data_IF_478250335950
#
_entry.id   IF_478250335950
#
_cell.length_a   1.000
_cell.length_b   1.000
_cell.length_c   1.000
_cell.angle_alpha   90.00
_cell.angle_beta   90.00
_cell.angle_gamma   90.00
#
_symmetry.space_group_name_H-M   'P 1'
#
loop_
_entity.id
_entity.type
_entity.pdbx_description
1 polymer ?
#
# COMPACT_ATOMS: atom_id res chain seq x y z
N UNK A 1 7.85 0.74 -42.00
CA UNK A 1 7.40 2.27 -41.44
C UNK A 1 5.47 1.23 -40.28
N UNK A 2 4.98 1.04 -41.34
CA UNK A 2 3.74 0.16 -40.81
C UNK A 2 4.06 -0.87 -39.67
N UNK A 3 4.76 -1.39 -39.56
CA UNK A 3 5.30 -2.20 -38.29
C UNK A 3 5.96 -1.63 -37.23
N UNK A 4 6.29 -0.67 -37.17
CA UNK A 4 6.68 -0.01 -35.78
C UNK A 4 5.21 0.66 -35.39
N UNK A 5 4.40 1.37 -36.24
CA UNK A 5 3.50 1.69 -36.22
C UNK A 5 2.11 0.43 -35.60
N UNK A 6 2.27 -0.17 -35.87
CA UNK A 6 1.49 -1.56 -35.22
C UNK A 6 1.90 -1.64 -33.98
N UNK A 7 3.35 -2.07 -33.52
CA UNK A 7 3.61 -2.47 -32.39
C UNK A 7 3.02 -1.36 -31.42
N UNK A 8 3.31 0.14 -31.79
CA UNK A 8 3.01 0.59 -30.78
C UNK A 8 1.86 1.13 -30.62
N UNK A 9 0.62 0.68 -31.88
CA UNK A 9 -0.30 0.85 -31.52
C UNK A 9 -0.61 -0.82 -30.61
N UNK A 10 -0.45 -1.55 -30.32
CA UNK A 10 -0.38 -3.28 -29.58
C UNK A 10 -0.03 -2.45 -28.35
N UNK A 11 1.34 -2.03 -28.36
CA UNK A 11 1.61 -1.57 -27.01
C UNK A 11 0.95 -0.21 -25.93
N UNK A 12 0.33 0.54 -27.07
CA UNK A 12 -0.83 1.54 -26.24
C UNK A 12 -1.93 0.78 -26.14
N UNK A 13 -2.66 -0.34 -26.56
CA UNK A 13 -3.91 -1.05 -26.61
C UNK A 13 -3.45 -1.48 -25.37
N UNK A 14 -2.31 -2.20 -25.01
CA UNK A 14 -2.45 -2.95 -23.89
C UNK A 14 -1.98 -2.38 -22.28
N UNK A 15 -1.31 -0.66 -22.66
CA UNK A 15 -1.01 0.01 -21.43
C UNK A 15 -2.23 0.48 -21.08
N UNK A 16 -3.40 0.70 -21.93
CA UNK A 16 -4.70 1.20 -21.68
C UNK A 16 -5.81 0.44 -20.76
N UNK A 17 -5.55 -0.91 -21.31
CA UNK A 17 -5.94 -2.71 -20.86
C UNK A 17 -5.55 -2.41 -19.55
N UNK A 18 -4.55 -2.12 -19.21
CA UNK A 18 -3.99 -2.08 -17.84
C UNK A 18 -4.11 -1.37 -17.32
N UNK A 19 -4.61 -0.08 -17.57
CA UNK A 19 -4.81 1.38 -16.61
C UNK A 19 -6.14 0.87 -16.61
N UNK A 20 -7.37 0.28 -17.41
CA UNK A 20 -8.77 0.49 -17.27
C UNK A 20 -8.62 -1.04 -16.33
N UNK A 21 -7.90 -2.13 -15.96
CA UNK A 21 -8.11 -3.10 -15.23
C UNK A 21 -7.83 -2.51 -14.40
N UNK A 22 -6.54 -2.13 -13.85
CA UNK A 22 -6.27 -1.47 -11.97
C UNK A 22 -7.61 -0.38 -11.73
N UNK A 23 -7.68 0.74 -12.61
CA UNK A 23 -8.75 0.84 -11.98
C UNK A 23 -10.22 0.52 -11.30
N UNK A 24 -10.48 -0.84 -12.66
CA UNK A 24 -12.07 -1.36 -12.15
C UNK A 24 -11.55 -2.15 -10.82
N UNK A 25 -10.52 -2.64 -10.66
CA UNK A 25 -10.05 -3.50 -9.52
C UNK A 25 -9.90 -2.67 -8.09
N UNK A 26 -9.35 -1.40 -8.53
CA UNK A 26 -9.54 -0.43 -7.41
C UNK A 26 -11.30 -0.24 -6.93
N UNK A 27 -12.04 0.10 -7.65
CA UNK A 27 -13.33 0.30 -7.87
C UNK A 27 -14.46 -0.80 -6.75
N UNK A 28 -13.85 -1.73 -7.51
CA UNK A 28 -14.30 -3.26 -6.28
C UNK A 28 -13.94 -3.14 -5.08
N UNK A 29 -12.38 -3.03 -5.15
CA UNK A 29 -11.57 -3.25 -3.97
C UNK A 29 -11.98 -2.17 -2.58
N UNK A 30 -12.15 -0.99 -3.35
CA UNK A 30 -12.46 0.22 -2.41
C UNK A 30 -12.73 0.56 -1.04
N UNK A 31 -13.91 -0.28 -1.21
CA UNK A 31 -14.37 -0.84 0.33
C UNK A 31 -14.15 -1.32 1.62
N UNK A 32 -13.30 -2.34 0.89
CA UNK A 32 -12.23 -2.88 1.87
C UNK A 32 -10.99 -2.43 1.73
N UNK A 33 -10.49 -1.85 1.02
CA UNK A 33 -9.41 -1.47 1.22
C UNK A 33 -9.92 0.09 2.38
N UNK A 34 -10.67 0.65 2.42
CA UNK A 34 -11.04 1.96 3.41
C UNK A 34 -11.12 0.90 4.64
N UNK A 35 -11.84 0.26 4.55
CA UNK A 35 -11.82 -0.57 6.11
C UNK A 35 -10.55 -0.79 6.53
N UNK A 36 -9.61 -1.40 5.80
CA UNK A 36 -8.01 -1.98 5.73
C UNK A 36 -7.39 -0.95 6.59
N UNK A 37 -7.74 0.55 5.81
CA UNK A 37 -7.12 1.68 6.07
C UNK A 37 -7.01 2.25 7.36
N UNK A 38 -8.80 2.07 7.99
CA UNK A 38 -8.74 2.36 9.28
C UNK A 38 -8.39 1.79 10.58
N UNK A 39 -7.91 0.33 10.04
CA UNK A 39 -7.91 -0.60 11.02
C UNK A 39 -6.51 -0.69 10.85
N UNK A 40 -5.33 0.03 10.25
CA UNK A 40 -3.92 0.44 10.01
C UNK A 40 -3.98 1.53 11.40
N UNK A 41 -4.58 2.24 10.80
CA UNK A 41 -4.30 3.78 11.90
C UNK A 41 -4.57 3.27 13.25
N UNK A 42 -5.62 2.50 13.40
CA UNK A 42 -5.90 1.42 14.72
C UNK A 42 -7.68 1.69 15.70
N UNK A 43 -8.30 2.11 14.37
CA UNK A 43 -9.79 2.33 14.80
C UNK A 43 -10.44 0.85 14.37
N UNK A 44 -10.94 0.73 15.25
CA UNK A 44 -11.87 -0.63 15.81
C UNK A 44 -13.14 0.14 16.56
N UNK A 45 -14.21 0.30 15.91
CA UNK A 45 -15.68 0.21 16.04
C UNK A 45 -16.16 -1.17 16.59
N UNK A 46 -15.99 -1.90 16.34
CA UNK A 46 -16.67 -2.99 16.31
C UNK A 46 -15.85 -4.23 17.76
N UNK A 47 -16.20 -4.25 18.57
CA UNK A 47 -15.93 -5.41 20.09
C UNK A 47 -15.41 -6.52 19.45
N UNK A 48 -14.35 -6.88 19.63
CA UNK A 48 -13.88 -8.38 19.47
C UNK A 48 -15.12 -9.82 20.37
N UNK A 49 -14.69 -10.58 19.70
CA UNK A 49 -15.59 -11.43 20.34
C UNK A 49 -14.75 -13.48 20.18
N UNK A 50 -15.03 -13.86 21.13
CA UNK A 50 -13.75 -15.31 21.07
C UNK A 50 -14.89 -16.55 19.56
N UNK A 51 -13.59 -16.91 19.78
CA UNK A 51 -13.70 -17.88 18.24
C UNK A 51 -12.89 -19.08 18.74
N UNK A 52 -13.72 -20.26 18.60
CA UNK A 52 -12.79 -20.87 18.98
C UNK A 52 -11.73 -22.00 17.85
N UNK A 53 -10.63 -21.69 17.74
CA UNK A 53 -9.45 -22.75 16.42
C UNK A 53 -9.98 -23.78 16.19
N UNK A 54 -10.04 -24.58 15.25
CA UNK A 54 -9.94 -25.51 14.87
C UNK A 54 -9.01 -26.48 15.55
N UNK A 55 -7.88 -26.15 16.32
CA UNK A 55 -7.49 -26.78 17.14
C UNK A 55 -7.55 -26.51 18.55
N UNK A 56 -9.10 -26.31 18.68
CA UNK A 56 -9.84 -26.16 20.26
C UNK A 56 -9.01 -24.74 20.60
N UNK A 57 -8.31 -23.90 20.28
CA UNK A 57 -8.06 -23.08 21.34
C UNK A 57 -9.09 -21.85 21.11
N UNK A 58 -9.28 -21.39 22.41
CA UNK A 58 -10.70 -19.92 22.42
C UNK A 58 -9.38 -18.65 22.17
N UNK A 59 -9.44 -18.27 21.16
CA UNK A 59 -8.66 -16.51 21.31
C UNK A 59 -10.04 -15.76 20.70
N UNK A 60 -9.55 -14.40 20.93
CA UNK A 60 -10.12 -13.30 20.87
C UNK A 60 -9.81 -12.62 19.41
N UNK A 61 -10.76 -12.21 19.15
CA UNK A 61 -10.60 -11.29 17.32
C UNK A 61 -11.49 -10.83 17.11
N UNK A 62 -11.53 -9.80 16.28
CA UNK A 62 -11.83 -8.72 15.72
C UNK A 62 -12.72 -9.74 14.49
N UNK A 63 -13.83 -8.76 13.86
CA UNK A 63 -14.48 -9.12 12.75
C UNK A 63 -13.86 -8.87 11.31
N UNK A 64 -14.47 -9.55 10.53
CA UNK A 64 -13.22 -9.84 9.39
C UNK A 64 -13.78 -7.92 8.58
N UNK A 65 -13.17 -7.68 7.80
CA UNK A 65 -12.81 -6.52 7.18
C UNK A 65 -14.30 -6.35 6.59
N UNK A 66 -15.11 -7.32 6.16
CA UNK A 66 -16.16 -7.63 5.49
C UNK A 66 -17.37 -6.53 6.15
N UNK A 67 -17.32 -7.32 6.97
CA UNK A 67 -18.11 -6.43 8.44
C UNK A 67 -17.92 -5.25 8.35
N UNK A 68 -16.99 -5.06 8.55
CA UNK A 68 -16.19 -3.49 8.90
C UNK A 68 -16.71 -2.97 8.12
N UNK A 69 -16.55 -2.67 7.05
CA UNK A 69 -17.09 -2.39 5.62
C UNK A 69 -18.29 -1.97 5.31
N UNK A 70 -19.61 -3.48 5.98
CA UNK A 70 -20.62 -3.05 6.30
C UNK A 70 -21.15 -1.90 7.17
N UNK A 71 -20.48 -2.17 8.32
CA UNK A 71 -20.87 -1.23 9.09
C UNK A 71 -20.17 0.47 8.75
N UNK A 72 -19.31 0.66 7.79
CA UNK A 72 -19.19 2.01 7.43
C UNK A 72 -20.12 2.61 6.39
N UNK A 73 -21.14 1.33 5.44
CA UNK A 73 -22.51 1.62 5.04
C UNK A 73 -23.44 1.80 5.88
N UNK A 74 -23.49 1.31 7.12
CA UNK A 74 -24.73 1.12 8.10
C UNK A 74 -24.51 2.98 8.58
N UNK A 75 -23.30 3.49 8.61
CA UNK A 75 -23.00 4.91 8.86
C UNK A 75 -22.76 5.82 8.22
N UNK A 76 -22.24 5.85 7.32
CA UNK A 76 -22.38 7.09 6.04
C UNK A 76 -23.11 6.82 4.85
N UNK A 77 -23.54 5.58 4.44
CA UNK A 77 -23.86 5.48 3.53
C UNK A 77 -23.46 4.79 2.33
N UNK A 78 -23.66 4.59 0.56
CA UNK A 78 -22.84 4.69 -0.05
C UNK A 78 -22.19 5.17 -0.65
N UNK A 79 -22.21 6.68 -0.33
CA UNK A 79 -21.91 7.93 -0.59
C UNK A 79 -20.32 7.79 0.34
N UNK A 80 -20.31 7.37 1.43
CA UNK A 80 -19.65 7.28 2.20
C UNK A 80 -18.35 5.94 2.01
N UNK A 81 -19.03 4.82 1.76
CA UNK A 81 -18.09 3.68 1.72
C UNK A 81 -16.89 4.00 0.63
N UNK A 82 -17.49 5.06 -0.67
CA UNK A 82 -16.46 5.45 -1.74
C UNK A 82 -15.46 6.60 -1.03
N UNK A 83 -15.40 6.89 0.17
CA UNK A 83 -14.76 8.37 0.51
C UNK A 83 -13.78 8.29 0.16
N UNK A 84 -12.94 9.30 -0.33
CA UNK A 84 -10.90 8.84 -0.61
C UNK A 84 -10.83 8.06 -2.17
N UNK A 85 -12.11 7.98 -2.65
CA UNK A 85 -11.83 7.08 -4.04
C UNK A 85 -11.29 7.79 -4.75
N UNK A 86 -11.84 9.48 -5.03
CA UNK A 86 -11.08 10.13 -5.95
C UNK A 86 -10.26 10.13 -6.43
N UNK A 87 -9.32 10.71 -4.81
CA UNK A 87 -7.86 11.25 -4.93
C UNK A 87 -7.01 9.77 -5.83
N UNK A 88 -7.75 8.28 -4.81
CA UNK A 88 -6.66 7.45 -5.91
C UNK A 88 -6.70 7.01 -7.08
N UNK A 89 -8.16 7.00 -8.02
CA UNK A 89 -7.84 7.08 -9.05
C UNK A 89 -7.14 7.78 -9.62
N UNK A 90 -7.10 9.25 -8.83
CA UNK A 90 -5.96 9.83 -10.26
C UNK A 90 -4.74 9.65 -9.28
N UNK A 91 -4.28 9.04 -8.61
CA UNK A 91 -2.92 9.08 -8.28
C UNK A 91 -3.12 7.44 -9.00
N UNK A 92 -3.42 6.66 -9.44
CA UNK A 92 -3.36 5.05 -10.53
C UNK A 92 -3.00 5.66 -11.36
N UNK A 93 -3.72 6.84 -12.35
CA UNK A 93 -3.45 7.82 -13.71
C UNK A 93 -2.12 7.69 -13.54
N UNK A 94 -1.65 9.09 -12.54
CA UNK A 94 -0.44 9.61 -12.55
C UNK A 94 0.86 8.56 -12.17
N UNK A 95 0.40 7.58 -11.01
CA UNK A 95 1.68 6.19 -10.86
C UNK A 95 1.75 5.97 -12.36
N UNK A 96 0.72 5.27 -13.19
CA UNK A 96 0.93 4.63 -14.80
C UNK A 96 1.79 5.53 -15.67
N UNK A 97 0.85 6.43 -16.06
CA UNK A 97 1.67 7.43 -16.81
C UNK A 97 3.10 7.74 -16.50
N UNK A 98 3.36 7.96 -15.01
CA UNK A 98 4.79 8.25 -14.44
C UNK A 98 5.78 6.86 -14.83
N UNK A 99 4.93 5.63 -14.66
CA UNK A 99 6.02 4.44 -14.76
C UNK A 99 6.15 4.26 -16.24
N UNK A 100 5.52 4.97 -17.43
CA UNK A 100 5.31 4.32 -19.07
C UNK A 100 6.53 5.43 -19.32
N UNK A 101 6.64 7.24 -19.09
CA UNK A 101 7.83 8.05 -19.27
C UNK A 101 8.68 7.51 -18.87
N UNK A 102 8.84 7.26 -17.60
CA UNK A 102 10.55 6.66 -17.27
C UNK A 102 11.09 5.47 -17.66
N UNK A 103 10.12 4.59 -18.15
CA UNK A 103 9.85 3.10 -19.05
C UNK A 103 10.88 3.94 -20.26
N UNK A 104 10.14 4.72 -20.63
CA UNK A 104 10.83 4.66 -22.41
C UNK A 104 11.92 6.16 -22.25
N UNK A 105 12.09 6.60 -21.03
CA UNK A 105 13.18 7.11 -20.74
C UNK A 105 14.83 5.97 -20.86
N UNK A 106 14.24 5.40 -20.15
CA UNK A 106 15.22 4.30 -19.54
C UNK A 106 15.74 3.50 -20.66
N UNK A 107 14.66 2.86 -21.72
CA UNK A 107 14.67 1.65 -22.76
C UNK A 107 15.85 2.55 -23.81
N UNK A 108 15.95 3.78 -23.56
CA UNK A 108 16.38 4.79 -24.84
C UNK A 108 17.76 4.71 -24.54
N UNK A 109 18.48 4.67 -23.05
CA UNK A 109 19.73 4.69 -22.85
C UNK A 109 20.74 3.22 -23.20
N UNK A 110 20.27 2.12 -23.91
CA UNK A 110 20.91 0.77 -23.68
C UNK A 110 20.07 -0.55 -24.39
N UNK A 111 20.84 -0.47 -25.79
CA UNK A 111 20.37 -2.32 -26.64
C UNK A 111 21.92 -2.70 -26.53
N UNK A 112 22.73 -2.78 -25.41
CA UNK A 112 24.02 -4.04 -25.61
C UNK A 112 24.03 -4.83 -25.02
N UNK A 113 23.43 -6.11 -25.68
CA UNK A 113 23.15 -7.67 -25.98
C UNK A 113 24.75 -8.09 -25.92
N UNK A 114 25.47 -7.88 -24.56
CA UNK A 114 26.45 -8.06 -24.36
C UNK A 114 26.20 -10.13 -24.06
N UNK A 115 27.11 -10.78 -25.31
CA UNK A 115 26.20 -12.38 -24.55
C UNK A 115 26.76 -12.71 -23.05
N UNK A 116 26.52 -13.75 -22.45
CA UNK A 116 27.13 -13.37 -20.84
C UNK A 116 27.41 -15.70 -20.72
N UNK A 117 28.41 -15.77 -20.85
CA UNK A 117 29.07 -17.09 -20.48
C UNK A 117 29.05 -17.47 -18.69
N UNK A 118 29.37 -16.16 -18.08
CA UNK A 118 29.83 -16.55 -16.37
C UNK A 118 28.21 -15.98 -15.36
N UNK A 119 28.36 -16.99 -14.40
CA UNK A 119 27.35 -17.00 -12.98
C UNK A 119 27.67 -15.20 -12.61
N UNK A 120 28.84 -14.23 -12.84
CA UNK A 120 28.49 -12.80 -12.05
C UNK A 120 27.79 -11.94 -13.19
N UNK A 121 27.93 -12.51 -14.40
CA UNK A 121 27.23 -11.46 -15.07
C UNK A 121 25.64 -11.64 -15.23
N UNK A 122 25.16 -13.03 -14.86
CA UNK A 122 24.05 -13.03 -14.01
C UNK A 122 23.17 -11.71 -12.92
N UNK A 123 23.92 -11.94 -12.26
CA UNK A 123 23.68 -11.26 -11.10
C UNK A 123 23.76 -9.79 -11.14
N UNK A 124 24.75 -9.51 -12.03
CA UNK A 124 24.73 -7.74 -12.93
C UNK A 124 23.94 -7.38 -13.80
N UNK A 125 23.15 -8.56 -14.75
CA UNK A 125 21.83 -8.05 -15.04
C UNK A 125 21.24 -7.78 -14.52
N UNK A 126 21.13 -8.43 -13.46
CA UNK A 126 19.76 -8.60 -11.91
C UNK A 126 19.78 -7.22 -11.63
N UNK A 127 20.96 -6.78 -11.25
CA UNK A 127 20.88 -5.64 -10.44
C UNK A 127 21.32 -4.53 -11.47
N UNK A 128 20.77 -4.58 -12.11
CA UNK A 128 20.81 -3.07 -13.43
C UNK A 128 19.72 -3.42 -13.78
N UNK A 129 18.34 -4.41 -13.99
CA UNK A 129 17.16 -4.30 -14.25
C UNK A 129 16.45 -4.28 -12.88
N UNK A 130 16.92 -4.66 -11.84
CA UNK A 130 16.79 -3.99 -10.42
C UNK A 130 16.48 -2.43 -10.56
N UNK A 131 17.86 -2.04 -10.84
CA UNK A 131 17.71 -0.27 -10.67
C UNK A 131 17.32 0.44 -11.32
N UNK A 132 17.07 0.00 -12.59
CA UNK A 132 15.79 0.67 -13.65
C UNK A 132 14.62 0.42 -12.97
N UNK A 133 14.11 -0.76 -12.54
CA UNK A 133 12.74 -0.79 -11.63
C UNK A 133 12.72 0.11 -10.59
N UNK A 134 13.53 0.12 -9.75
CA UNK A 134 14.37 1.05 -8.49
C UNK A 134 13.89 2.83 -8.87
N UNK A 135 14.21 2.90 -10.31
CA UNK A 135 14.09 4.12 -10.39
C UNK A 135 12.47 4.91 -10.94
N UNK A 136 12.08 3.81 -11.75
CA UNK A 136 10.64 4.02 -12.09
C UNK A 136 9.71 3.51 -11.09
N UNK A 137 9.75 3.35 -9.94
CA UNK A 137 9.11 3.22 -8.69
C UNK A 137 9.18 4.41 -7.79
N UNK A 138 10.09 4.31 -7.52
CA UNK A 138 10.67 5.70 -6.58
C UNK A 138 9.79 6.85 -7.50
N UNK A 139 9.85 6.73 -8.63
CA UNK A 139 9.31 8.41 -9.32
C UNK A 139 8.35 8.66 -9.46
N UNK A 140 7.17 7.02 -9.39
CA UNK A 140 5.85 6.94 -9.48
C UNK A 140 5.35 7.10 -7.98
N UNK A 141 6.05 6.57 -7.17
CA UNK A 141 5.90 6.96 -5.34
C UNK A 141 6.03 8.30 -5.07
N UNK A 142 7.20 9.04 -5.29
CA UNK A 142 6.98 10.81 -5.25
C UNK A 142 6.23 11.42 -6.23
N UNK A 143 5.45 11.18 -7.61
CA UNK A 143 4.29 11.78 -7.80
C UNK A 143 2.67 11.21 -7.23
N UNK A 144 3.00 10.18 -7.22
CA UNK A 144 1.73 10.23 -6.62
C UNK A 144 0.95 9.70 -5.27
N UNK A 145 2.19 10.01 -4.18
CA UNK A 145 2.21 10.18 -3.04
C UNK A 145 1.61 11.43 -2.39
N UNK A 146 1.38 12.60 -3.08
CA UNK A 146 0.26 13.69 -2.41
C UNK A 146 -1.11 13.19 -2.50
N UNK A 147 -1.27 12.74 -3.88
CA UNK A 147 -2.53 12.14 -3.88
C UNK A 147 -2.86 11.25 -3.10
N UNK A 148 -2.38 10.10 -2.39
CA UNK A 148 -2.35 9.63 -1.66
C UNK A 148 -2.55 9.67 -0.25
N UNK A 149 -2.14 10.79 -0.06
CA UNK A 149 -1.87 11.65 1.37
C UNK A 149 -3.80 11.90 1.16
N UNK A 150 -4.17 13.06 0.26
CA UNK A 150 -5.27 13.32 0.13
C UNK A 150 -6.32 12.23 0.37
N UNK A 151 -6.35 11.05 -0.13
CA UNK A 151 -7.48 10.08 0.40
C UNK A 151 -7.41 9.62 0.97
N UNK A 152 -5.90 9.14 2.26
CA UNK A 152 -5.90 8.68 3.50
C UNK A 152 -6.26 9.70 4.72
N UNK A 153 -6.54 11.29 4.49
CA UNK A 153 -7.01 12.25 5.08
C UNK A 153 -8.37 12.12 4.90
N UNK A 154 -9.00 12.17 3.75
CA UNK A 154 -10.22 11.52 3.54
C UNK A 154 -11.16 10.85 3.98
N UNK A 155 -10.88 9.58 4.53
CA UNK A 155 -11.10 8.17 4.89
C UNK A 155 -10.89 8.60 6.48
N UNK A 156 -9.70 9.22 6.79
CA UNK A 156 -9.22 9.00 8.46
C UNK A 156 -10.31 10.20 9.27
N UNK A 157 -11.20 10.94 8.65
CA UNK A 157 -11.96 11.80 9.01
C UNK A 157 -13.27 10.50 9.65
N UNK A 158 -13.70 10.01 9.41
CA UNK A 158 -14.62 8.37 9.75
C UNK A 158 -14.57 8.57 10.99
N UNK A 159 -13.20 8.84 11.41
CA UNK A 159 -13.22 8.21 13.07
C UNK A 159 -13.99 9.39 14.16
N UNK A 160 -13.81 10.28 13.84
CA UNK A 160 -14.02 11.98 14.26
C UNK A 160 -15.56 12.27 13.90
N UNK A 161 -16.28 11.51 13.02
CA UNK A 161 -17.32 11.67 11.92
C UNK A 161 -16.97 13.64 12.02
N UNK A 162 -16.18 13.48 10.84
CA UNK A 162 -15.56 14.89 10.54
C UNK A 162 -16.37 15.00 9.27
N UNK A 163 -16.16 16.58 8.62
CA UNK A 163 -16.56 16.50 7.28
C UNK A 163 -15.92 17.86 6.59
N UNK A 164 -14.38 17.83 7.23
CA UNK A 164 -13.53 18.79 6.55
C UNK A 164 -12.53 18.29 5.35
N UNK A 165 -13.05 17.37 4.67
CA UNK A 165 -12.31 17.14 3.26
C UNK A 165 -13.50 16.13 2.69
N UNK A 166 -14.25 17.54 1.90
CA UNK A 166 -15.40 17.12 1.28
C UNK A 166 -14.90 16.45 -0.05
N UNK A 167 -14.46 17.44 -1.22
CA UNK A 167 -13.87 17.46 -2.46
C UNK A 167 -12.35 17.47 -2.81
N UNK A 168 -12.08 16.61 -3.54
CA UNK A 168 -10.45 16.83 -3.67
C UNK A 168 -9.92 17.83 -3.70
N UNK A 169 -9.74 18.74 -4.68
CA UNK A 169 -9.67 20.20 -4.73
C UNK A 169 -9.57 20.51 -3.49
N UNK A 170 -10.56 20.94 -2.72
CA UNK A 170 -10.65 21.58 -1.24
C UNK A 170 -9.79 21.43 -0.62
N UNK A 171 -9.64 19.76 -0.73
CA UNK A 171 -8.85 19.16 0.29
C UNK A 171 -7.54 19.26 0.05
N UNK A 172 -6.54 19.52 -1.39
CA UNK A 172 -5.54 19.98 -1.72
C UNK A 172 -5.64 21.35 -1.27
N UNK A 173 -6.32 21.97 -1.56
CA UNK A 173 -6.14 23.81 -1.07
C UNK A 173 -6.46 24.06 0.48
N UNK A 174 -6.60 22.82 1.54
CA UNK A 174 -7.08 23.07 2.01
C UNK A 174 -5.51 22.69 3.57
N UNK A 175 -5.00 21.23 2.86
CA UNK A 175 -3.70 20.61 3.15
C UNK A 175 -2.29 21.47 3.12
N UNK A 176 -2.60 22.23 1.79
CA UNK A 176 -1.55 23.27 1.26
C UNK A 176 -2.06 25.04 2.32
N UNK A 177 -3.15 24.88 2.52
CA UNK A 177 -2.89 25.93 3.42
C UNK A 177 -2.40 26.00 4.54
N UNK A 178 -2.79 25.22 5.55
CA UNK A 178 -2.17 24.34 7.04
C UNK A 178 -1.40 24.06 7.29
N UNK A 179 -0.75 22.83 6.08
CA UNK A 179 0.55 22.64 6.56
C UNK A 179 1.25 22.55 5.44
N UNK A 180 1.46 23.28 4.57
CA UNK A 180 1.91 23.43 3.17
C UNK A 180 2.25 22.09 2.53
N UNK A 181 3.91 22.19 1.76
CA UNK A 181 4.34 21.18 1.23
C UNK A 181 4.52 19.94 1.66
N UNK A 182 4.96 20.18 3.08
CA UNK A 182 5.49 18.82 3.94
C UNK A 182 4.30 18.23 4.30
N UNK A 183 2.98 18.33 4.52
CA UNK A 183 1.73 17.87 4.84
C UNK A 183 1.76 16.85 3.54
N UNK A 184 1.68 17.06 2.28
CA UNK A 184 1.44 16.07 0.98
C UNK A 184 2.33 15.20 1.05
N UNK A 185 3.79 15.10 1.87
CA UNK A 185 5.04 13.83 1.53
C UNK A 185 5.08 13.56 3.25
N UNK A 186 4.13 13.70 4.53
CA UNK A 186 4.12 13.10 5.78
C UNK A 186 3.80 11.41 4.65
N UNK A 187 4.94 10.64 5.37
CA UNK A 187 5.10 8.76 5.33
C UNK A 187 5.37 9.19 3.97
N UNK A 188 6.32 9.47 3.33
CA UNK A 188 6.98 9.57 1.95
C UNK A 188 8.18 7.90 2.63
N UNK A 189 8.55 8.60 3.13
CA UNK A 189 9.99 7.50 3.32
C UNK A 189 9.58 5.96 3.74
N UNK A 190 8.56 5.66 4.71
CA UNK A 190 8.06 4.23 4.91
C UNK A 190 7.72 3.67 3.54
N UNK A 191 6.91 4.88 2.85
CA UNK A 191 6.27 4.31 1.86
C UNK A 191 7.07 4.00 0.76
N UNK A 192 8.59 4.73 0.50
CA UNK A 192 9.15 4.16 -0.44
C UNK A 192 10.24 2.92 0.11
N UNK A 193 10.13 2.45 1.32
CA UNK A 193 11.00 1.66 1.92
C UNK A 193 10.00 -0.09 1.20
N UNK A 194 8.64 0.11 1.74
CA UNK A 194 7.85 -0.17 1.43
C UNK A 194 7.66 -0.84 0.02
N UNK A 195 7.73 0.17 -1.13
CA UNK A 195 7.67 -0.50 -2.26
C UNK A 195 9.23 -0.52 -2.83
N UNK A 196 10.27 -0.13 -2.97
CA UNK A 196 11.68 -0.04 -3.17
C UNK A 196 11.88 -1.75 -2.32
N UNK A 197 11.74 -2.19 -1.32
CA UNK A 197 11.93 -3.12 -0.98
C UNK A 197 11.34 -4.38 -1.50
N UNK A 198 10.29 -4.35 -1.60
CA UNK A 198 9.49 -5.31 -2.35
C UNK A 198 9.47 -5.39 -3.57
N UNK A 199 10.09 -4.56 -4.42
CA UNK A 199 11.23 -4.26 -6.47
C UNK A 199 12.22 -5.19 -6.04
N UNK A 200 13.05 -5.21 -4.98
CA UNK A 200 14.62 -5.87 -4.73
C UNK A 200 14.29 -7.28 -4.10
N UNK A 201 13.22 -7.71 -3.47
CA UNK A 201 12.76 -8.62 -2.87
C UNK A 201 12.49 -9.63 -4.00
N UNK A 202 11.70 -9.22 -4.68
CA UNK A 202 10.61 -9.87 -5.98
C UNK A 202 12.10 -10.42 -7.15
N UNK A 203 12.53 -9.17 -7.08
CA UNK A 203 13.60 -9.44 -8.70
C UNK A 203 15.27 -10.24 -7.77
N UNK A 204 15.54 -10.13 -6.25
CA UNK A 204 16.91 -11.16 -6.34
C UNK A 204 16.19 -12.35 -6.15
N UNK A 205 14.30 -12.97 -5.57
CA UNK A 205 13.79 -14.43 -5.61
C UNK A 205 13.87 -14.75 -6.40
N UNK A 206 13.30 -13.95 -7.76
CA UNK A 206 13.07 -14.78 -9.32
C UNK A 206 14.60 -15.22 -9.72
N UNK A 207 15.54 -14.14 -9.38
CA UNK A 207 17.19 -14.53 -10.16
C UNK A 207 17.60 -15.76 -9.38
N UNK A 208 17.15 -15.73 -8.00
CA UNK A 208 17.45 -17.37 -7.04
C UNK A 208 17.06 -17.72 -8.09
N UNK A 209 15.54 -18.23 -7.85
CA UNK A 209 14.80 -19.20 -8.68
C UNK A 209 15.22 -20.21 -9.65
N UNK A 210 15.61 -18.87 -10.87
CA UNK A 210 15.88 -18.97 -12.21
C UNK A 210 17.56 -19.73 -12.38
N UNK A 211 18.43 -19.10 -11.17
CA UNK A 211 19.80 -19.81 -10.87
C UNK A 211 19.38 -21.57 -10.18
N UNK A 212 18.66 -21.70 -9.25
CA UNK A 212 18.68 -23.10 -8.89
C UNK A 212 17.95 -23.72 -10.15
N UNK A 213 17.18 -23.74 -11.12
CA UNK A 213 16.22 -24.41 -11.48
C UNK A 213 17.13 -24.46 -12.52
N UNK A 214 17.38 -25.27 -13.72
CA UNK A 214 17.99 -25.41 -14.64
C UNK A 214 16.58 -25.67 -15.82
N UNK A 215 16.14 -24.80 -16.50
CA UNK A 215 15.02 -24.80 -17.64
C UNK A 215 13.74 -24.12 -16.79
N UNK A 216 13.66 -23.13 -16.01
CA UNK A 216 12.05 -23.30 -15.80
C UNK A 216 10.97 -22.93 -16.44
N UNK A 217 9.61 -23.90 -16.79
CA UNK A 217 8.99 -23.40 -17.96
C UNK A 217 8.43 -22.09 -17.54
N UNK A 218 7.45 -21.17 -18.52
CA UNK A 218 6.95 -20.31 -17.83
C UNK A 218 6.10 -20.15 -17.06
N UNK A 219 4.42 -21.48 -16.71
CA UNK A 219 4.10 -21.44 -15.89
C UNK A 219 4.85 -21.37 -14.16
N UNK A 220 5.71 -21.62 -13.86
CA UNK A 220 6.80 -21.99 -13.00
C UNK A 220 7.20 -20.45 -12.76
N UNK A 221 7.57 -19.62 -13.49
CA UNK A 221 8.11 -18.39 -13.24
C UNK A 221 7.42 -17.83 -12.70
N UNK A 222 6.08 -17.31 -13.64
CA UNK A 222 4.74 -16.97 -13.45
C UNK A 222 3.99 -17.37 -11.90
N UNK A 223 4.22 -18.61 -11.26
CA UNK A 223 3.98 -18.68 -9.70
C UNK A 223 4.58 -17.85 -9.05
N UNK A 224 6.55 -18.31 -9.35
CA UNK A 224 7.34 -18.12 -8.26
C UNK A 224 7.42 -16.37 -8.28
N UNK A 225 6.65 -15.61 -9.54
CA UNK A 225 6.34 -14.28 -9.39
C UNK A 225 5.80 -13.75 -8.89
N UNK A 226 4.29 -14.38 -8.54
CA UNK A 226 3.69 -14.48 -7.57
C UNK A 226 3.30 -14.60 -5.96
N UNK A 227 4.43 -15.73 -5.92
CA UNK A 227 4.41 -16.49 -4.33
C UNK A 227 6.02 -14.97 -4.13
N UNK A 228 6.60 -14.94 -4.40
CA UNK A 228 7.73 -14.28 -4.55
C UNK A 228 7.26 -12.51 -4.32
N UNK A 229 5.99 -11.80 -4.58
CA UNK A 229 5.07 -11.14 -4.92
C UNK A 229 4.23 -10.88 -3.28
N UNK A 230 3.69 -11.90 -3.10
CA UNK A 230 3.02 -11.92 -1.76
C UNK A 230 4.22 -11.91 -0.74
N UNK A 231 4.86 -12.57 -0.91
CA UNK A 231 6.08 -12.64 0.76
C UNK A 231 6.68 -11.39 0.57
N UNK A 232 7.35 -10.77 -0.43
CA UNK A 232 7.89 -9.73 -0.26
C UNK A 232 6.76 -8.46 -0.02
N UNK A 233 5.47 -8.49 -0.37
CA UNK A 233 4.21 -7.82 0.29
C UNK A 233 3.93 -7.68 2.00
N UNK A 234 4.63 -9.00 1.98
CA UNK A 234 4.06 -9.48 3.79
C UNK A 234 5.13 -8.85 4.48
N UNK A 235 6.35 -9.36 3.78
CA UNK A 235 7.76 -8.42 4.66
C UNK A 235 7.72 -7.10 4.53
N UNK A 236 7.45 -6.70 3.46
CA UNK A 236 7.24 -4.90 3.21
C UNK A 236 6.09 -4.12 4.34
N UNK A 237 5.42 -5.08 4.84
CA UNK A 237 4.02 -4.57 5.31
C UNK A 237 3.82 -3.29 6.00
N UNK A 238 4.90 -3.53 7.28
CA UNK A 238 4.91 -2.76 8.40
C UNK A 238 4.79 -1.59 8.22
N UNK A 239 5.98 -1.18 7.16
CA UNK A 239 5.91 0.11 6.06
C UNK A 239 4.60 0.70 6.10
N UNK A 240 4.02 0.20 5.40
CA UNK A 240 2.96 0.71 4.82
C UNK A 240 1.58 1.16 6.29
N UNK A 241 2.15 0.31 7.10
CA UNK A 241 0.88 0.32 8.38
C UNK A 241 1.56 1.79 8.99
N UNK A 242 2.87 2.33 9.02
CA UNK A 242 3.76 3.54 9.30
C UNK A 242 3.40 4.85 8.26
N UNK A 243 3.45 4.05 7.24
CA UNK A 243 2.63 5.57 6.28
C UNK A 243 1.57 5.71 6.48
N UNK A 244 0.64 5.06 6.30
CA UNK A 244 -0.82 5.16 6.98
C UNK A 244 -1.14 5.73 8.52
N UNK A 245 -0.28 5.74 9.34
CA UNK A 245 -0.33 6.41 10.49
C UNK A 245 0.53 8.05 10.48
N UNK A 246 1.98 7.86 9.79
CA UNK A 246 2.44 9.19 9.38
C UNK A 246 1.61 10.55 8.57
N UNK A 247 1.21 9.53 7.70
CA UNK A 247 0.48 10.79 6.61
C UNK A 247 -0.85 11.26 7.43
N UNK A 248 -1.46 11.09 8.06
CA UNK A 248 -2.21 11.75 9.03
C UNK A 248 -1.68 12.25 10.64
N UNK A 249 -0.77 11.86 11.02
CA UNK A 249 -0.32 13.07 12.31
C UNK A 249 -0.21 14.09 12.21
N UNK A 250 -1.17 14.81 13.25
CA UNK A 250 -1.05 15.53 13.11
C UNK A 250 -1.48 16.56 12.48
N UNK A 251 -2.60 16.20 11.88
CA UNK A 251 -3.31 17.16 10.45
C UNK A 251 -4.27 17.59 10.95
N UNK A 252 -4.76 17.70 12.19
CA UNK A 252 -6.06 18.12 12.70
C UNK A 252 -7.07 17.34 13.01
N UNK A 253 -6.76 16.24 12.17
CA UNK A 253 -8.13 15.60 12.54
C UNK A 253 -7.99 14.56 13.50
N UNK A 254 -8.87 13.98 13.90
CA UNK A 254 -9.28 12.92 15.53
C UNK A 254 -8.40 11.83 15.27
N UNK A 255 -8.46 11.19 13.98
CA UNK A 255 -7.54 9.67 14.04
C UNK A 255 -6.24 10.31 14.11
N UNK A 256 -5.67 10.97 13.83
CA UNK A 256 -4.33 11.86 13.67
C UNK A 256 -4.02 12.58 15.31
N UNK A 257 -4.59 12.67 16.01
CA UNK A 257 -4.64 13.27 17.34
C UNK A 257 -4.76 12.24 18.70
N UNK A 258 -4.49 12.97 19.88
CA UNK A 258 -4.80 12.13 20.82
C UNK A 258 -6.34 12.75 21.41
N UNK A 259 -7.09 11.80 22.01
CA UNK A 259 -6.14 10.26 22.75
C UNK A 259 -6.05 8.93 21.87
N UNK A 260 -6.52 9.38 20.04
CA UNK A 260 -6.72 8.00 19.32
C UNK A 260 -5.12 7.98 18.97
N UNK A 261 -4.34 8.95 18.68
CA UNK A 261 -3.05 8.62 18.26
C UNK A 261 -2.38 9.55 18.84
N UNK A 262 -1.08 8.85 19.51
CA UNK A 262 0.28 10.45 19.78
C UNK A 262 0.73 11.02 18.68
N UNK A 263 1.27 11.44 19.00
CA UNK A 263 2.09 13.23 18.01
C UNK A 263 3.47 12.15 17.87
N UNK A 264 3.63 12.04 16.65
CA UNK A 264 5.03 11.44 16.45
C UNK A 264 5.95 12.53 15.92
N UNK A 265 7.17 12.85 15.92
CA UNK A 265 8.11 13.70 15.43
C UNK A 265 8.63 13.63 14.44
N UNK A 266 8.91 11.82 13.77
CA UNK A 266 9.54 10.87 13.00
C UNK A 266 8.63 10.03 12.40
N UNK A 267 8.85 9.55 11.47
CA UNK A 267 8.20 7.73 10.94
C UNK A 267 9.08 6.55 11.72
N UNK A 268 10.34 6.69 12.35
CA UNK A 268 11.09 5.82 13.13
C UNK A 268 10.44 5.64 14.35
N UNK A 269 10.26 6.92 15.52
CA UNK A 269 9.16 6.79 16.16
C UNK A 269 7.91 6.39 16.70
N UNK A 270 7.14 6.40 14.92
CA UNK A 270 6.41 5.86 15.17
C UNK A 270 6.46 4.67 15.14
N UNK A 271 7.47 3.85 14.02
CA UNK A 271 7.81 2.40 14.05
C UNK A 271 8.01 2.04 15.11
N UNK A 272 8.78 2.45 16.13
CA UNK A 272 9.51 1.76 17.36
C UNK A 272 8.09 2.07 18.18
N UNK A 273 6.96 3.03 18.25
CA UNK A 273 5.69 2.96 19.01
C UNK A 273 5.08 1.90 18.79
N UNK A 274 4.69 1.35 17.61
CA UNK A 274 3.62 0.46 16.92
C UNK A 274 4.62 -0.95 17.12
N UNK A 275 5.71 -0.99 16.80
CA UNK A 275 6.33 -2.28 17.07
C UNK A 275 6.68 -2.78 18.97
N UNK A 276 6.93 -1.52 20.06
CA UNK A 276 6.70 -1.99 21.31
C UNK A 276 4.97 -1.89 21.32
N UNK A 277 3.95 -1.46 20.69
CA UNK A 277 3.08 -2.10 21.23
C UNK A 277 2.16 -3.45 20.79
N UNK A 278 2.82 -3.95 19.61
CA UNK A 278 2.80 -5.03 18.90
C UNK A 278 1.26 -4.72 17.95
N UNK A 279 1.60 -3.96 16.96
CA UNK A 279 0.82 -3.18 16.26
C UNK A 279 1.44 -2.74 15.15
N UNK A 280 2.81 -3.57 14.34
CA UNK A 280 2.86 -2.78 12.60
C UNK A 280 2.02 -4.02 12.28
N UNK A 281 1.40 -5.14 12.45
CA UNK A 281 0.56 -6.01 11.49
C UNK A 281 -0.77 -5.59 11.41
N UNK A 282 -1.33 -4.53 12.48
CA UNK A 282 -2.87 -4.34 11.65
C UNK A 282 -3.48 -4.44 10.32
N UNK A 283 -4.44 -4.93 10.36
CA UNK A 283 -5.06 -5.10 8.71
C UNK A 283 -3.94 -5.84 7.78
N UNK A 284 -3.29 -6.48 8.63
CA UNK A 284 -2.13 -7.55 7.66
C UNK A 284 -3.40 -8.83 6.69
N UNK A 285 -4.43 -8.87 7.85
CA UNK A 285 -5.06 -10.15 7.22
C UNK A 285 -6.17 -9.59 7.27
N UNK A 286 -6.97 -9.58 5.65
CA UNK A 286 -8.55 -9.65 5.64
C UNK A 286 -9.94 -10.03 6.19
N UNK A 287 -9.45 -11.51 6.98
CA UNK A 287 -9.97 -12.18 7.59
C UNK A 287 -10.09 -12.70 8.79
N UNK A 288 -9.09 -12.60 9.33
CA UNK A 288 -8.35 -13.04 10.92
C UNK A 288 -7.83 -11.72 11.62
N UNK A 289 -8.71 -10.94 11.96
CA UNK A 289 -7.44 -9.76 12.57
C UNK A 289 -7.58 -10.28 13.87
N UNK A 290 -6.48 -10.07 14.55
CA UNK A 290 -5.86 -10.75 15.97
C UNK A 290 -6.50 -9.19 16.79
N UNK A 291 -6.01 -9.59 17.73
CA UNK A 291 -5.99 -8.56 19.13
C UNK A 291 -4.88 -8.35 19.68
N UNK A 292 -4.29 -6.87 19.62
CA UNK A 292 -2.83 -6.85 20.24
C UNK A 292 -2.87 -7.16 21.69
N UNK A 293 -1.59 -7.58 21.93
CA UNK A 293 -2.01 -8.36 23.52
C UNK A 293 -2.05 -7.33 24.25
N UNK A 294 -1.62 -5.96 24.12
CA UNK A 294 -1.68 -4.77 24.76
C UNK A 294 -3.11 -4.30 25.18
N UNK A 295 -4.23 -4.39 24.19
CA UNK A 295 -5.92 -4.47 24.75
C UNK A 295 -6.61 -5.74 25.38
N UNK A 296 -5.86 -6.78 25.29
CA UNK A 296 -6.17 -7.99 25.77
C UNK A 296 -5.88 -7.78 27.06
N UNK A 297 -4.57 -7.06 27.75
CA UNK A 297 -4.17 -6.55 28.96
C UNK A 297 -5.31 -5.99 29.66
N UNK A 298 -5.80 -4.45 29.09
CA UNK A 298 -6.72 -3.66 29.46
C UNK A 298 -8.15 -4.57 30.07
N UNK A 299 -8.56 -5.07 28.77
CA UNK A 299 -9.47 -6.18 28.82
C UNK A 299 -10.08 -7.30 30.21
N UNK A 300 -8.56 -7.72 30.14
CA UNK A 300 -8.46 -8.83 31.73
C UNK A 300 -8.85 -8.11 32.93
N UNK A 301 -8.03 -6.57 33.05
CA UNK A 301 -8.45 -5.53 33.84
C UNK A 301 -10.45 -5.15 34.28
N UNK A 302 -10.86 -4.98 33.62
CA UNK A 302 -12.41 -4.79 33.78
C UNK A 302 -13.09 -5.93 33.34
N UNK A 303 -12.39 -7.20 33.69
CA UNK A 303 -13.39 -8.26 33.82
C UNK A 303 -13.76 -9.32 35.40
N UNK A 304 -13.46 -8.31 35.87
CA UNK A 304 -13.44 -8.93 37.25
C UNK A 304 -15.43 -8.25 37.80
#
# INVERSE_FOLDING_TARGET
MDSINDSRREEHGDSRNSLIAKCLLRSITHPLDYARFLVQIGHEPLSPYYYRSMFGGKRLIYPNLIVYAKHIYSVDGFKGLYTGFGPKIIGICVEHFSTSLVAEYIKTDKSQNVQFDSELELWKNCAINTSKEIICTATSIILSHPLQVVSMRMMAQFVGYEHRYMYVLQSILLINREEGISGFYSGIIPRLMAGLGTVILINVAKQAFTHFLIDPTPMALNITDFIASYLASAATYPFNVVTACTAINNCGLAAGMPPDMPVFGNWLECMRYLYKFDQLNRGSTNWVRRVPNTRLVKLSDFSF
#
